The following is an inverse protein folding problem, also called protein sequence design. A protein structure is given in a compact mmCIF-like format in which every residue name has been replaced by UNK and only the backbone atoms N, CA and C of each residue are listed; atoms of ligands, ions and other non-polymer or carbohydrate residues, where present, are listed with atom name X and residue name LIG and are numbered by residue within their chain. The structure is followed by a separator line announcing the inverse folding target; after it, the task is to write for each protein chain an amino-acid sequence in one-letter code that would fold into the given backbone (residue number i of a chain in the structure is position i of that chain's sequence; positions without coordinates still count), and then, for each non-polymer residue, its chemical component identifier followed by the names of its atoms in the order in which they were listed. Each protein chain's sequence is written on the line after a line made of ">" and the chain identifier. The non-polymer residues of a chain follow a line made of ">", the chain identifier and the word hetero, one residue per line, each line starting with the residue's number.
data_IF_481894938476
#
_entry.id   IF_481894938476
#
_cell.length_a   1.000
_cell.length_b   1.000
_cell.length_c   1.000
_cell.angle_alpha   90.00
_cell.angle_beta   90.00
_cell.angle_gamma   90.00
#
_symmetry.space_group_name_H-M   'P 1'
#
loop_
_entity.id
_entity.type
_entity.pdbx_description
1 polymer ?
#
# COMPACT_ATOMS: atom_id res chain seq x y z
N UNK A 1 34.32 -42.01 -33.45
CA UNK A 1 35.08 -41.90 -31.66
C UNK A 1 34.25 -40.64 -30.88
N UNK A 2 34.40 -39.32 -32.18
CA UNK A 2 34.01 -38.49 -31.35
C UNK A 2 32.55 -38.42 -30.89
N UNK A 3 31.63 -39.17 -31.53
CA UNK A 3 30.06 -38.83 -31.28
C UNK A 3 29.84 -39.88 -29.64
N UNK A 4 30.95 -40.56 -29.39
CA UNK A 4 30.70 -41.33 -28.17
C UNK A 4 31.35 -40.57 -26.56
N UNK A 5 32.15 -39.29 -27.60
CA UNK A 5 32.89 -38.83 -26.14
C UNK A 5 31.56 -37.55 -25.80
N UNK A 6 31.15 -37.18 -26.82
CA UNK A 6 29.63 -35.96 -26.73
C UNK A 6 28.81 -36.78 -26.28
N UNK A 7 27.94 -38.07 -26.42
CA UNK A 7 26.83 -38.69 -26.07
C UNK A 7 26.98 -38.76 -24.02
N UNK A 8 28.76 -39.01 -23.97
CA UNK A 8 28.86 -39.28 -22.36
C UNK A 8 28.62 -37.67 -21.92
N UNK A 9 29.20 -36.60 -21.97
CA UNK A 9 29.17 -35.26 -21.67
C UNK A 9 27.77 -35.04 -21.91
N UNK A 10 27.36 -35.48 -22.70
CA UNK A 10 25.71 -34.55 -22.48
C UNK A 10 25.04 -35.71 -21.65
N UNK A 11 25.16 -36.83 -21.51
CA UNK A 11 24.74 -37.54 -20.47
C UNK A 11 25.38 -36.91 -18.79
N UNK A 12 26.67 -36.78 -18.72
CA UNK A 12 26.95 -35.88 -17.30
C UNK A 12 26.66 -34.68 -16.89
N UNK A 13 25.94 -34.15 -18.31
CA UNK A 13 25.38 -32.46 -17.73
C UNK A 13 24.02 -32.83 -17.40
N UNK A 14 23.46 -33.34 -18.37
CA UNK A 14 21.87 -33.77 -17.68
C UNK A 14 21.85 -34.15 -16.43
N UNK A 15 22.58 -35.05 -15.63
CA UNK A 15 22.75 -35.88 -14.27
C UNK A 15 23.34 -34.51 -13.79
N UNK A 16 23.82 -34.15 -13.98
CA UNK A 16 24.41 -32.76 -12.89
C UNK A 16 23.39 -31.91 -13.22
N UNK A 17 22.33 -31.52 -14.16
CA UNK A 17 21.50 -30.08 -13.87
C UNK A 17 20.21 -30.99 -13.18
N UNK A 18 19.94 -32.22 -13.20
CA UNK A 18 18.91 -32.94 -12.45
C UNK A 18 19.19 -33.07 -10.99
N UNK A 19 20.17 -33.18 -10.49
CA UNK A 19 20.90 -32.98 -8.94
C UNK A 19 20.77 -31.66 -8.73
N UNK A 20 21.12 -30.75 -9.77
CA UNK A 20 21.20 -29.49 -9.41
C UNK A 20 19.44 -29.22 -9.09
N UNK A 21 18.71 -29.66 -9.75
CA UNK A 21 16.94 -29.08 -9.82
C UNK A 21 16.93 -29.90 -8.63
N UNK A 22 17.08 -30.92 -8.11
CA UNK A 22 16.70 -31.53 -6.67
C UNK A 22 17.38 -31.01 -5.86
N UNK A 23 18.47 -30.70 -5.96
CA UNK A 23 18.92 -29.68 -4.59
C UNK A 23 18.84 -28.79 -4.74
N UNK A 24 17.66 -27.63 -5.47
CA UNK A 24 17.02 -26.57 -5.77
C UNK A 24 15.57 -26.47 -5.11
N UNK A 25 15.18 -27.78 -4.90
CA UNK A 25 14.08 -27.89 -4.61
C UNK A 25 13.53 -28.07 -3.32
N UNK A 26 14.84 -28.62 -3.08
CA UNK A 26 14.51 -29.34 -1.39
C UNK A 26 14.74 -28.16 -0.73
N UNK A 27 14.20 -27.82 0.60
CA UNK A 27 13.50 -27.17 1.80
C UNK A 27 14.30 -27.41 2.72
N UNK A 28 15.28 -26.56 3.62
CA UNK A 28 16.25 -26.29 4.45
C UNK A 28 15.36 -25.89 5.54
N UNK A 29 15.72 -25.92 7.01
CA UNK A 29 14.88 -25.54 7.99
C UNK A 29 15.47 -24.03 8.24
N UNK A 30 16.75 -23.78 7.87
CA UNK A 30 17.05 -22.10 7.56
C UNK A 30 16.19 -21.13 6.64
N UNK A 31 15.72 -21.78 5.50
CA UNK A 31 14.23 -20.94 4.67
C UNK A 31 13.53 -21.08 5.45
N UNK A 32 12.33 -21.84 5.85
CA UNK A 32 11.88 -22.38 6.44
C UNK A 32 11.29 -20.76 7.72
N UNK A 33 12.45 -20.89 8.40
CA UNK A 33 12.76 -20.17 9.45
C UNK A 33 13.14 -18.40 9.07
N UNK A 34 13.32 -18.34 7.78
CA UNK A 34 14.23 -16.88 7.24
C UNK A 34 12.74 -16.79 6.36
N UNK A 35 11.76 -17.61 5.67
CA UNK A 35 10.65 -17.00 5.22
C UNK A 35 9.27 -16.57 6.32
N UNK A 36 9.41 -17.29 7.07
CA UNK A 36 8.59 -17.37 8.42
C UNK A 36 9.17 -15.68 9.02
N UNK A 37 10.46 -15.47 9.86
CA UNK A 37 10.66 -14.01 9.67
C UNK A 37 10.15 -12.92 9.10
N UNK A 38 10.86 -13.13 7.39
CA UNK A 38 9.85 -12.32 6.65
C UNK A 38 8.70 -12.04 6.93
N UNK A 39 7.50 -13.27 7.17
CA UNK A 39 6.00 -12.95 7.37
C UNK A 39 5.95 -12.09 8.75
N UNK A 40 6.47 -12.67 9.80
CA UNK A 40 6.02 -11.51 10.42
C UNK A 40 6.80 -9.99 10.48
N UNK A 41 7.89 -9.79 9.74
CA UNK A 41 7.90 -8.53 9.49
C UNK A 41 7.04 -7.80 8.35
N UNK A 42 6.42 -8.91 7.77
CA UNK A 42 5.44 -7.92 6.44
C UNK A 42 4.21 -7.79 7.27
N UNK A 43 3.64 -8.98 8.28
CA UNK A 43 2.68 -8.57 9.31
C UNK A 43 2.81 -7.21 9.98
N UNK A 44 4.48 -6.96 10.69
CA UNK A 44 4.09 -5.63 11.47
C UNK A 44 3.95 -4.45 10.51
N UNK A 45 4.58 -4.71 9.16
CA UNK A 45 4.00 -3.38 8.23
C UNK A 45 3.20 -3.15 7.86
N UNK A 46 2.29 -4.45 7.62
CA UNK A 46 1.20 -4.46 7.29
C UNK A 46 0.36 -3.28 8.51
N UNK A 47 0.67 -3.37 9.96
CA UNK A 47 0.25 -2.96 10.94
C UNK A 47 -0.20 -1.85 11.02
N UNK A 48 1.49 -1.21 10.72
CA UNK A 48 2.58 0.58 10.94
C UNK A 48 1.55 0.95 9.80
N UNK A 49 1.47 0.38 8.72
CA UNK A 49 0.84 0.80 7.30
C UNK A 49 -0.89 1.28 7.55
N UNK A 50 -1.37 0.33 8.63
CA UNK A 50 -2.84 0.40 8.34
C UNK A 50 -3.00 1.52 9.39
N UNK A 51 -2.39 1.55 10.75
CA UNK A 51 -1.90 2.96 11.68
C UNK A 51 -2.06 3.87 10.87
N UNK A 52 -0.78 4.31 9.93
CA UNK A 52 -0.85 5.76 9.12
C UNK A 52 -1.74 5.74 8.13
N UNK A 53 -2.42 4.99 7.73
CA UNK A 53 -3.67 5.36 6.62
C UNK A 53 -4.99 5.69 7.99
N UNK A 54 -5.30 5.21 8.81
CA UNK A 54 -6.50 5.43 10.01
C UNK A 54 -6.02 6.67 10.12
N UNK A 55 -4.69 7.65 10.83
CA UNK A 55 -4.25 8.63 11.33
C UNK A 55 -4.17 9.76 9.85
N UNK A 56 -3.95 9.60 8.61
CA UNK A 56 -4.14 10.39 7.60
C UNK A 56 -5.42 10.41 7.04
N UNK A 57 -6.50 9.21 7.39
CA UNK A 57 -7.66 9.18 6.86
C UNK A 57 -8.76 10.59 7.89
N UNK A 58 -7.98 10.35 9.19
CA UNK A 58 -9.48 11.39 10.14
C UNK A 58 -8.34 12.42 9.91
N UNK A 59 -7.50 12.77 9.26
CA UNK A 59 -6.82 14.26 9.04
C UNK A 59 -7.43 14.81 8.15
N UNK A 60 -7.78 13.75 6.86
CA UNK A 60 -8.23 14.15 5.36
C UNK A 60 -9.59 14.93 5.76
N UNK A 61 -10.69 13.89 6.54
CA UNK A 61 -11.89 14.58 6.57
C UNK A 61 -11.39 15.52 8.03
N UNK A 62 -11.30 15.58 8.54
CA UNK A 62 -10.88 17.02 9.57
C UNK A 62 -11.03 18.12 8.76
N UNK A 63 -10.38 18.45 7.39
CA UNK A 63 -10.07 19.48 6.69
C UNK A 63 -11.60 19.23 5.79
N UNK A 64 -11.58 18.14 4.80
CA UNK A 64 -12.92 17.95 4.13
C UNK A 64 -14.50 18.56 4.35
N UNK A 65 -14.57 17.94 5.66
CA UNK A 65 -15.92 17.85 6.18
C UNK A 65 -16.42 19.55 6.27
N UNK A 66 -15.60 19.78 7.19
CA UNK A 66 -15.72 21.61 7.55
C UNK A 66 -15.77 22.33 5.80
N UNK A 67 -14.96 22.27 5.03
CA UNK A 67 -15.14 22.78 3.86
C UNK A 67 -16.49 22.32 3.66
N UNK A 68 -16.86 20.99 2.99
CA UNK A 68 -18.08 20.88 2.03
C UNK A 68 -19.38 21.55 3.15
N UNK A 69 -19.26 21.23 4.42
CA UNK A 69 -20.73 22.22 5.55
C UNK A 69 -20.45 24.17 4.87
N UNK A 70 -19.49 24.48 4.82
CA UNK A 70 -18.84 25.31 4.64
C UNK A 70 -19.64 26.12 3.37
N UNK A 71 -18.83 25.10 2.42
CA UNK A 71 -19.32 25.71 0.92
C UNK A 71 -20.80 25.68 0.84
N UNK A 72 -21.27 24.47 1.66
CA UNK A 72 -22.91 24.23 1.00
C UNK A 72 -23.90 25.65 1.96
N UNK A 73 -23.21 26.04 3.01
CA UNK A 73 -24.15 27.04 3.82
C UNK A 73 -23.36 28.10 3.08
N UNK A 74 -22.92 28.54 2.81
CA UNK A 74 -22.86 29.84 1.80
C UNK A 74 -23.56 29.68 0.46
N UNK A 75 -23.22 28.43 -0.25
CA UNK A 75 -23.98 28.81 -1.43
C UNK A 75 -25.49 28.90 -1.26
N UNK A 76 -26.18 28.00 -0.08
CA UNK A 76 -27.66 28.68 0.14
C UNK A 76 -27.77 29.56 0.79
N UNK A 77 -26.97 30.54 1.62
CA UNK A 77 -26.61 31.72 1.96
C UNK A 77 -26.87 32.75 0.99
N UNK A 78 -26.37 32.97 -0.03
CA UNK A 78 -26.35 33.27 -1.20
C UNK A 78 -27.84 33.11 -2.09
N UNK A 79 -28.13 32.18 -2.35
CA UNK A 79 -29.83 32.01 -2.93
C UNK A 79 -31.07 32.77 -2.08
N UNK A 80 -30.47 32.44 -0.48
CA UNK A 80 -31.45 33.25 0.15
C UNK A 80 -31.25 34.47 0.70
N UNK A 81 -30.71 35.14 0.53
CA UNK A 81 -29.75 36.69 0.76
C UNK A 81 -31.04 37.61 -0.06
N UNK A 82 -31.08 37.55 -0.95
CA UNK A 82 -31.93 38.34 -1.60
C UNK A 82 -33.56 38.14 -1.04
N UNK A 83 -34.20 37.19 -0.50
CA UNK A 83 -35.49 36.82 0.33
C UNK A 83 -35.84 36.88 1.17
N UNK A 84 -34.72 36.96 2.13
CA UNK A 84 -34.58 36.47 3.29
C UNK A 84 -34.11 37.37 4.48
N UNK A 85 -33.31 38.26 3.99
CA UNK A 85 -32.21 39.37 4.30
C UNK A 85 -33.07 41.01 4.22
N UNK A 86 -33.11 41.86 5.03
CA UNK A 86 -33.37 43.30 4.98
C UNK A 86 -32.30 43.78 4.47
N UNK A 87 -32.86 44.90 3.37
CA UNK A 87 -31.52 46.04 2.81
C UNK A 87 -30.82 46.36 3.84
N UNK A 88 -30.81 46.91 4.56
CA UNK A 88 -29.85 47.58 5.74
C UNK A 88 -29.16 46.62 6.54
N UNK A 89 -29.16 45.51 6.36
CA UNK A 89 -28.52 44.07 7.10
C UNK A 89 -27.46 43.21 5.93
N UNK A 90 -28.01 43.49 4.31
CA UNK A 90 -27.20 42.72 3.32
C UNK A 90 -26.21 43.14 3.46
N UNK A 91 -25.41 44.44 2.88
CA UNK A 91 -24.21 44.69 3.29
C UNK A 91 -23.30 43.34 4.26
N UNK A 92 -23.27 43.54 5.64
CA UNK A 92 -22.75 42.99 6.22
C UNK A 92 -23.07 41.35 6.30
N UNK A 93 -24.19 40.95 5.96
CA UNK A 93 -24.53 39.51 5.89
C UNK A 93 -23.52 38.84 4.43
N UNK A 94 -23.54 39.71 3.23
CA UNK A 94 -22.87 39.48 2.34
C UNK A 94 -20.90 39.80 2.59
N UNK A 95 -20.91 40.36 3.33
CA UNK A 95 -19.06 40.24 4.02
C UNK A 95 -18.71 38.86 4.99
N UNK A 96 -20.32 38.59 5.72
CA UNK A 96 -19.52 37.38 6.26
C UNK A 96 -20.04 36.23 5.50
N UNK A 97 -20.77 36.34 4.46
CA UNK A 97 -20.87 34.93 3.39
C UNK A 97 -19.29 35.47 2.66
N UNK A 98 -19.09 36.36 2.22
CA UNK A 98 -18.06 36.18 1.56
C UNK A 98 -16.42 36.24 2.39
N UNK A 99 -16.20 36.43 3.61
CA UNK A 99 -15.50 35.75 4.52
C UNK A 99 -15.23 34.14 5.08
N UNK A 100 -16.43 33.71 5.44
CA UNK A 100 -16.43 31.87 5.21
C UNK A 100 -15.74 31.30 3.92
N UNK A 101 -16.09 32.35 2.55
CA UNK A 101 -16.19 31.86 1.55
C UNK A 101 -14.21 31.41 1.53
N UNK A 102 -13.76 32.52 1.62
CA UNK A 102 -12.57 33.01 1.93
C UNK A 102 -11.76 30.98 2.95
N UNK A 103 -12.56 31.43 3.93
CA UNK A 103 -11.73 31.02 4.88
C UNK A 103 -11.88 29.30 4.05
N UNK A 104 -13.09 29.20 3.68
CA UNK A 104 -13.07 27.75 3.04
C UNK A 104 -12.46 27.49 1.84
N UNK A 105 -11.73 28.20 1.34
CA UNK A 105 -11.02 28.36 0.26
C UNK A 105 -9.32 28.16 0.64
N UNK A 106 -8.89 28.66 1.68
CA UNK A 106 -7.60 28.83 2.46
C UNK A 106 -7.26 27.10 2.94
N UNK A 107 -8.44 26.43 3.55
CA UNK A 107 -8.66 25.39 4.11
C UNK A 107 -8.30 24.40 3.10
N UNK A 108 -9.02 24.54 2.25
CA UNK A 108 -9.16 23.62 0.99
C UNK A 108 -7.84 23.86 0.43
N UNK A 109 -7.33 24.67 -0.14
CA UNK A 109 -5.82 24.93 -0.06
C UNK A 109 -4.83 24.26 0.72
N UNK A 110 -4.83 24.16 1.59
CA UNK A 110 -4.17 23.73 2.52
C UNK A 110 -4.65 21.90 2.40
N UNK A 111 -5.66 21.46 2.68
CA UNK A 111 -5.71 20.17 2.17
C UNK A 111 -5.06 19.40 1.17
N UNK A 112 -5.18 20.00 -0.19
CA UNK A 112 -4.40 19.88 -1.26
C UNK A 112 -2.84 20.07 -0.97
N UNK A 113 -2.14 21.39 -0.55
CA UNK A 113 -0.73 21.21 -0.74
C UNK A 113 -0.74 19.93 0.74
N UNK A 114 -1.22 19.81 1.56
CA UNK A 114 -0.68 18.40 2.76
C UNK A 114 -0.90 17.09 2.12
N UNK A 115 -1.63 16.74 0.85
CA UNK A 115 -1.88 16.29 0.30
C UNK A 115 -2.30 14.75 1.25
N UNK A 116 -2.89 14.33 2.04
CA UNK A 116 -3.46 13.67 3.18
C UNK A 116 -4.16 13.01 2.27
N UNK A 117 -5.05 12.63 1.30
CA UNK A 117 -6.12 11.70 0.60
C UNK A 117 -4.70 10.97 -0.19
N UNK A 118 -3.78 11.24 -0.64
CA UNK A 118 -2.78 10.36 -1.01
C UNK A 118 -1.92 10.01 -0.46
N UNK A 119 -1.42 10.31 0.85
CA UNK A 119 -0.54 10.03 1.65
C UNK A 119 -1.74 8.74 2.40
N UNK A 120 -2.80 8.73 2.32
CA UNK A 120 -3.88 7.96 3.01
C UNK A 120 -4.06 6.51 1.56
N UNK A 121 -4.15 6.92 0.91
CA UNK A 121 -4.08 5.82 -0.45
C UNK A 121 -2.70 4.75 0.01
N UNK A 122 -1.80 5.87 -0.70
CA UNK A 122 -0.43 5.05 -0.52
C UNK A 122 -0.42 3.91 0.83
N UNK A 123 -0.07 4.39 1.82
CA UNK A 123 -0.29 3.75 3.42
C UNK A 123 -1.27 2.53 2.72
N UNK A 124 -2.52 2.96 2.22
CA UNK A 124 -3.31 1.90 2.74
C UNK A 124 -2.93 0.84 1.31
N UNK A 125 -2.73 0.90 0.08
CA UNK A 125 -1.89 0.35 -0.79
C UNK A 125 -0.66 -0.72 -0.26
N UNK A 126 0.03 -0.04 0.31
CA UNK A 126 1.28 -0.80 0.84
C UNK A 126 0.74 -1.66 2.39
N UNK A 127 -0.12 -1.54 3.03
CA UNK A 127 -0.61 -2.24 4.07
C UNK A 127 -1.44 -3.68 3.33
N UNK A 128 -2.11 -3.31 2.20
CA UNK A 128 -2.77 -4.66 1.38
C UNK A 128 -1.72 -5.29 0.76
N UNK A 129 -0.04 -4.48 0.03
CA UNK A 129 0.72 -5.69 -0.53
C UNK A 129 1.29 -6.39 0.56
N UNK A 130 1.74 -5.34 1.64
CA UNK A 130 2.38 -6.50 2.59
C UNK A 130 1.32 -7.41 3.68
N UNK A 131 0.12 -7.34 3.52
CA UNK A 131 -0.74 -8.60 3.89
C UNK A 131 -0.44 -9.83 2.95
N UNK A 132 -0.43 -9.16 1.66
CA UNK A 132 -0.31 -10.44 0.30
C UNK A 132 0.49 -10.74 0.55
N UNK A 133 2.17 -10.67 0.71
CA UNK A 133 3.07 -10.97 0.71
C UNK A 133 3.17 -12.25 2.39
N UNK A 134 2.81 -11.75 3.32
CA UNK A 134 2.58 -12.30 4.43
C UNK A 134 1.41 -13.54 4.24
N UNK A 135 0.76 -12.92 3.48
CA UNK A 135 -0.23 -14.49 3.32
C UNK A 135 0.47 -15.87 2.42
N UNK A 136 1.29 -14.71 1.37
CA UNK A 136 1.16 -16.08 0.30
C UNK A 136 2.44 -16.76 0.90
N UNK A 137 3.22 -16.73 1.87
CA UNK A 137 4.61 -17.01 2.92
C UNK A 137 3.70 -18.05 3.44
N UNK A 138 3.07 -17.62 4.37
CA UNK A 138 2.08 -18.53 4.98
C UNK A 138 1.43 -19.94 4.60
N UNK A 139 0.70 -19.47 3.67
CA UNK A 139 0.02 -20.74 2.50
C UNK A 139 1.34 -21.68 2.73
N UNK A 140 2.30 -21.11 2.15
CA UNK A 140 3.16 -21.94 1.51
C UNK A 140 3.81 -22.97 2.42
N UNK A 141 4.15 -22.05 3.44
CA UNK A 141 4.67 -23.07 4.75
C UNK A 141 4.18 -23.75 5.40
N UNK A 142 2.29 -23.62 5.41
CA UNK A 142 1.43 -24.70 5.59
C UNK A 142 1.39 -25.61 4.89
N UNK A 143 1.66 -25.85 3.63
CA UNK A 143 1.56 -26.96 3.02
C UNK A 143 3.01 -27.90 2.87
N UNK A 144 2.38 -29.07 3.03
CA UNK A 144 3.24 -30.48 2.91
C UNK A 144 4.51 -30.42 2.34
N UNK A 145 5.92 -30.39 2.78
CA UNK A 145 7.28 -30.29 1.76
C UNK A 145 6.79 -30.84 -0.03
N UNK A 146 6.68 -32.23 0.13
CA UNK A 146 6.33 -32.40 -1.21
C UNK A 146 5.14 -31.14 -2.39
N UNK A 147 4.28 -30.66 -1.89
CA UNK A 147 3.17 -29.75 -2.15
C UNK A 147 3.75 -28.63 -2.75
N UNK A 148 5.00 -27.92 -1.81
CA UNK A 148 5.47 -26.75 -1.98
C UNK A 148 6.43 -26.29 -3.66
N UNK A 149 6.03 -24.91 -3.54
CA UNK A 149 6.99 -24.81 -4.62
C UNK A 149 8.73 -24.70 -4.61
N UNK A 150 9.26 -25.07 -5.37
CA UNK A 150 10.91 -25.40 -5.17
C UNK A 150 11.41 -24.11 -4.79
N UNK A 151 12.33 -24.68 -3.22
CA UNK A 151 12.51 -23.51 -2.45
C UNK A 151 12.92 -22.37 -2.74
N UNK A 152 14.46 -22.72 -3.77
CA UNK A 152 15.01 -21.39 -4.03
C UNK A 152 14.10 -20.46 -4.97
N UNK A 153 13.41 -21.10 -5.55
CA UNK A 153 12.91 -20.15 -6.70
C UNK A 153 11.41 -19.03 -5.87
N UNK A 154 10.66 -19.97 -4.98
CA UNK A 154 10.09 -19.29 -4.01
C UNK A 154 10.24 -18.28 -3.00
N UNK A 155 11.83 -18.41 -2.34
CA UNK A 155 12.47 -17.42 -1.90
C UNK A 155 13.46 -16.38 -2.51
N UNK A 156 13.21 -16.40 -3.54
CA UNK A 156 13.46 -15.57 -4.83
C UNK A 156 13.25 -14.60 -5.30
N UNK A 157 11.34 -15.39 -5.47
CA UNK A 157 9.83 -14.54 -5.88
C UNK A 157 9.75 -13.63 -4.22
N UNK A 158 9.85 -14.19 -3.42
CA UNK A 158 9.25 -13.56 -2.14
C UNK A 158 10.53 -12.66 -1.63
N UNK A 159 11.81 -12.74 -1.63
CA UNK A 159 12.92 -11.58 -1.52
C UNK A 159 12.54 -10.28 -2.48
N UNK A 160 12.30 -10.42 -3.72
CA UNK A 160 12.11 -9.63 -4.87
C UNK A 160 11.29 -9.07 -4.23
N UNK A 161 9.97 -9.41 -3.93
CA UNK A 161 8.54 -8.84 -3.21
C UNK A 161 9.01 -7.96 -1.99
N UNK A 162 9.59 -8.60 -1.53
CA UNK A 162 9.65 -7.96 0.01
C UNK A 162 11.06 -6.43 -0.33
N UNK A 163 11.92 -6.82 -0.95
CA UNK A 163 12.79 -5.37 -1.41
C UNK A 163 11.89 -4.71 -2.15
N UNK A 164 11.00 -4.86 -3.30
CA UNK A 164 10.23 -4.36 -3.95
C UNK A 164 9.39 -3.18 -2.98
N UNK A 165 8.40 -3.79 -1.90
CA UNK A 165 7.86 -3.14 -0.81
C UNK A 165 8.14 -2.31 0.00
N UNK A 166 9.71 -2.49 0.21
CA UNK A 166 10.62 -1.42 1.50
C UNK A 166 10.65 -0.40 0.13
N UNK A 167 11.21 -0.38 -0.69
CA UNK A 167 11.60 0.53 -1.55
C UNK A 167 10.37 1.47 -2.05
N UNK A 168 8.93 0.71 -2.26
CA UNK A 168 7.90 1.51 -2.98
C UNK A 168 6.88 2.02 -2.00
N UNK A 169 7.64 1.24 -0.41
CA UNK A 169 6.06 2.19 0.56
C UNK A 169 6.66 3.34 0.92
N UNK A 170 5.44 3.99 1.48
CA UNK A 170 5.69 5.34 2.16
C UNK A 170 6.51 5.36 3.00
N UNK A 171 7.22 6.23 3.46
CA UNK A 171 7.22 6.23 5.49
C UNK A 171 6.27 6.08 6.04
N UNK A 172 6.73 5.59 7.50
CA UNK A 172 6.05 5.87 8.73
C UNK A 172 6.11 6.22 9.73
#
# INVERSE_FOLDING_TARGET
>A
MSDIFNDKNAKKKAEQDDKLKELHSKWTREQEFLLAEWAEKASCYRWLHGRAEKKYRKANYSFTIPVIIMSTLTGTANFAMDSFVPEEHKKTAMAAVGGVNILAGIISTLQNFLRYAELMESHRASGIAWSKLNRDICIELALDPPRRKPARDFLNICRAEYDRLIEQSPMI
#
